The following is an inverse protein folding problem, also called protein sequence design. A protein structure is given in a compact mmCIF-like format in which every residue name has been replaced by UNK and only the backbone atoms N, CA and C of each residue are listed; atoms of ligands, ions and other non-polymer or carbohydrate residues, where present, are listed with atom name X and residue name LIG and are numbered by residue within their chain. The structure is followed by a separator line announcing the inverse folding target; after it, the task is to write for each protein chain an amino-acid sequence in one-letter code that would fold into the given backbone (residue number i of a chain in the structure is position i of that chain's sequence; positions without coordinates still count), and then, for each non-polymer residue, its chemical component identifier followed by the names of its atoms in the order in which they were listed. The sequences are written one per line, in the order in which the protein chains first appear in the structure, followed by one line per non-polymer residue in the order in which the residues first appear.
data_IF_921865623420
#
_entry.id   IF_921865623420
#
_cell.length_a   1.000
_cell.length_b   1.000
_cell.length_c   1.000
_cell.angle_alpha   90.00
_cell.angle_beta   90.00
_cell.angle_gamma   90.00
#
_symmetry.space_group_name_H-M   'P 1'
#
loop_
_entity.id
_entity.type
_entity.pdbx_description
1 polymer ?
#
# COMPACT_ATOMS: atom_id res chain seq x y z
N UNK A 1 -0.96 14.60 13.40
CA UNK A 1 0.06 13.46 13.10
C UNK A 1 -1.06 12.24 13.63
N UNK A 2 -1.08 11.21 12.66
CA UNK A 2 -2.50 10.53 13.03
C UNK A 2 -2.60 9.17 14.28
N UNK A 3 -3.04 9.53 15.20
CA UNK A 3 -3.20 8.64 16.64
C UNK A 3 -4.15 7.70 16.49
N UNK A 4 -4.48 6.61 17.62
CA UNK A 4 -5.28 5.80 17.47
C UNK A 4 -7.08 6.40 17.46
N UNK A 5 -7.03 7.68 18.12
CA UNK A 5 -8.30 7.92 18.72
C UNK A 5 -9.01 8.47 17.64
N UNK A 6 -7.95 9.17 16.15
CA UNK A 6 -8.71 9.41 15.14
C UNK A 6 -9.44 7.77 14.36
N UNK A 7 -8.99 6.73 14.64
CA UNK A 7 -9.47 5.75 13.66
C UNK A 7 -10.59 4.92 14.15
N UNK A 8 -10.67 4.74 15.79
CA UNK A 8 -11.68 4.30 16.44
C UNK A 8 -11.80 4.03 18.06
N UNK A 9 -12.94 3.66 18.90
CA UNK A 9 -12.72 3.94 20.18
C UNK A 9 -12.17 2.95 20.73
N UNK A 10 -11.76 1.46 20.14
CA UNK A 10 -10.90 0.55 20.73
C UNK A 10 -9.51 0.72 20.59
N UNK A 11 -9.20 1.17 21.45
CA UNK A 11 -7.12 1.60 21.39
C UNK A 11 -6.62 0.37 21.00
N UNK A 12 -6.62 -1.52 21.02
CA UNK A 12 -5.87 -2.28 20.66
C UNK A 12 -6.19 -2.45 18.90
N UNK A 13 -7.30 -3.20 18.77
CA UNK A 13 -7.37 -2.67 17.21
C UNK A 13 -7.16 -1.61 16.41
N UNK A 14 -7.11 -0.61 16.86
CA UNK A 14 -6.55 1.20 16.04
C UNK A 14 -5.68 1.11 16.18
N UNK A 15 -4.80 0.49 17.04
CA UNK A 15 -3.20 0.53 16.80
C UNK A 15 -2.91 -0.42 16.30
N UNK A 16 -3.41 -1.97 16.19
CA UNK A 16 -2.81 -2.72 14.97
C UNK A 16 -3.27 -2.57 13.50
N UNK A 17 -4.23 -1.89 12.88
CA UNK A 17 -4.66 -1.37 11.95
C UNK A 17 -3.68 -0.36 11.57
N UNK A 18 -2.91 0.86 12.96
CA UNK A 18 -2.34 1.60 12.48
C UNK A 18 -0.82 0.72 12.20
N UNK A 19 -0.51 -0.26 13.16
CA UNK A 19 0.71 -0.82 12.22
C UNK A 19 0.78 -1.74 11.00
N UNK A 20 -0.33 -1.94 10.74
CA UNK A 20 -0.25 -2.43 9.32
C UNK A 20 -0.58 -1.40 8.19
N UNK A 21 -1.46 -0.27 8.28
CA UNK A 21 -1.08 0.88 7.39
C UNK A 21 0.14 1.77 7.56
N UNK A 22 0.79 1.51 8.22
CA UNK A 22 2.40 2.23 8.22
C UNK A 22 2.97 1.18 7.51
N UNK A 23 3.22 0.35 7.60
CA UNK A 23 3.99 -1.01 6.81
C UNK A 23 3.50 -1.03 5.23
N UNK A 24 2.45 -0.77 5.13
CA UNK A 24 1.75 -0.61 3.54
C UNK A 24 2.03 0.36 2.86
N UNK A 25 2.17 2.28 3.66
CA UNK A 25 2.02 3.07 3.71
C UNK A 25 2.82 3.81 4.71
N UNK A 26 4.14 4.02 4.69
CA UNK A 26 5.15 5.05 5.92
C UNK A 26 4.85 5.86 5.67
N UNK A 27 4.29 6.85 4.29
CA UNK A 27 4.25 8.34 4.44
C UNK A 27 3.10 8.89 5.18
N UNK A 28 2.30 7.84 5.96
CA UNK A 28 0.94 8.27 6.16
C UNK A 28 1.29 9.02 7.83
N UNK A 29 2.16 9.01 8.38
CA UNK A 29 3.03 9.11 10.01
C UNK A 29 3.81 10.56 8.83
N UNK A 30 4.27 11.10 8.22
CA UNK A 30 5.03 12.16 7.63
C UNK A 30 3.91 13.42 7.11
N UNK A 31 2.50 12.86 7.39
CA UNK A 31 1.85 14.32 6.23
C UNK A 31 1.39 15.34 7.67
N UNK A 32 1.67 16.44 7.07
CA UNK A 32 1.19 17.49 8.19
C UNK A 32 -0.37 17.96 8.87
N UNK A 33 -0.32 17.85 9.69
CA UNK A 33 -1.92 18.31 10.56
C UNK A 33 -2.36 18.88 10.14
N UNK A 34 -3.92 18.58 10.22
CA UNK A 34 -4.96 19.15 9.21
C UNK A 34 -5.04 19.13 7.83
N UNK A 35 -3.85 18.72 7.32
CA UNK A 35 -3.81 18.55 5.46
C UNK A 35 -4.80 17.24 5.29
N UNK A 36 -5.62 17.52 3.41
CA UNK A 36 -6.56 16.87 2.93
C UNK A 36 -5.93 15.29 3.20
N UNK A 37 -4.78 15.60 2.54
CA UNK A 37 -3.68 13.82 2.62
C UNK A 37 -3.90 12.99 3.96
N UNK A 38 -4.12 13.90 5.19
CA UNK A 38 -4.23 13.41 6.47
C UNK A 38 -5.73 12.86 6.75
N UNK A 39 -6.77 13.88 6.45
CA UNK A 39 -7.99 13.21 6.43
C UNK A 39 -8.38 12.26 5.45
N UNK A 40 -8.12 12.30 4.08
CA UNK A 40 -8.12 11.21 3.24
C UNK A 40 -8.07 9.85 4.01
N UNK A 41 -6.47 9.59 4.46
CA UNK A 41 -5.78 8.77 5.00
C UNK A 41 -6.65 8.09 6.54
N UNK A 42 -6.61 9.18 7.27
CA UNK A 42 -7.89 9.09 8.10
C UNK A 42 -9.20 8.12 7.86
N UNK A 43 -10.06 8.44 6.79
CA UNK A 43 -11.42 7.71 5.95
C UNK A 43 -11.17 7.18 6.08
N UNK A 44 -9.68 6.58 5.01
CA UNK A 44 -9.66 5.14 4.63
C UNK A 44 -9.94 4.07 5.85
N UNK A 45 -8.80 4.59 7.02
CA UNK A 45 -8.65 3.53 8.21
C UNK A 45 -10.09 3.64 8.62
N UNK A 46 -10.48 4.69 9.02
CA UNK A 46 -11.79 4.42 10.05
C UNK A 46 -12.17 3.38 9.14
N UNK A 47 -13.08 3.35 7.72
CA UNK A 47 -13.36 2.47 6.68
C UNK A 47 -12.52 0.77 6.87
N UNK A 48 -11.46 0.82 6.91
CA UNK A 48 -11.18 -0.78 7.43
C UNK A 48 -11.34 -0.95 8.79
N UNK A 49 -11.06 0.36 10.16
CA UNK A 49 -11.48 -0.02 11.62
C UNK A 49 -12.72 -0.85 11.84
N UNK A 50 -13.97 -0.27 11.04
CA UNK A 50 -15.32 -0.18 11.19
C UNK A 50 -15.20 -1.65 10.82
N UNK A 51 -14.84 -1.90 9.40
CA UNK A 51 -14.86 -3.40 8.70
C UNK A 51 -14.38 -4.48 9.66
N UNK A 52 -12.97 -4.50 10.22
CA UNK A 52 -13.06 -4.89 11.43
C UNK A 52 -13.77 -5.12 12.65
N UNK A 53 -14.01 -3.99 12.90
CA UNK A 53 -15.34 -4.22 14.41
C UNK A 53 -16.44 -4.85 14.10
N UNK A 54 -17.50 -4.46 12.86
CA UNK A 54 -18.51 -5.19 12.54
C UNK A 54 -18.45 -6.40 12.43
N UNK A 55 -16.98 -7.21 12.06
CA UNK A 55 -16.97 -8.43 11.31
C UNK A 55 -16.08 -8.91 12.89
N UNK A 56 -16.18 -8.15 13.87
CA UNK A 56 -15.89 -9.00 15.25
C UNK A 56 -16.35 -10.58 16.04
N UNK A 57 -15.55 -11.31 16.50
CA UNK A 57 -15.84 -12.23 17.17
C UNK A 57 -16.24 -13.36 16.40
N UNK A 58 -16.53 -13.38 15.39
CA UNK A 58 -17.25 -14.62 14.27
C UNK A 58 -16.14 -14.79 13.19
N UNK A 59 -14.98 -15.31 13.31
CA UNK A 59 -14.68 -16.05 12.37
C UNK A 59 -14.22 -17.63 12.12
N UNK A 60 -14.97 -18.15 10.97
CA UNK A 60 -14.40 -19.17 10.61
C UNK A 60 -13.56 -20.14 9.30
N UNK A 61 -12.54 -20.58 9.67
CA UNK A 61 -11.01 -20.39 9.12
C UNK A 61 -10.54 -21.96 8.32
N UNK A 62 -11.34 -22.91 8.43
CA UNK A 62 -11.95 -23.68 7.59
C UNK A 62 -13.54 -24.02 8.23
N UNK A 63 -13.97 -24.47 7.78
CA UNK A 63 -15.13 -25.71 7.22
C UNK A 63 -15.24 -25.82 5.93
N UNK A 64 -14.49 -27.10 5.92
CA UNK A 64 -14.08 -27.69 4.48
C UNK A 64 -15.37 -28.63 4.02
N UNK A 65 -16.40 -27.98 2.90
CA UNK A 65 -17.14 -28.61 2.33
C UNK A 65 -16.87 -29.37 1.13
N UNK A 66 -16.41 -30.33 0.56
CA UNK A 66 -15.64 -31.14 0.03
C UNK A 66 -14.02 -30.37 -0.48
N UNK A 67 -14.22 -29.78 -1.63
CA UNK A 67 -12.73 -29.15 -2.35
C UNK A 67 -12.64 -27.56 -1.85
N UNK A 68 -13.65 -27.06 -1.36
CA UNK A 68 -14.23 -25.26 -0.91
C UNK A 68 -13.55 -25.19 0.44
N UNK A 69 -12.50 -24.22 0.66
CA UNK A 69 -11.77 -23.72 1.41
C UNK A 69 -12.16 -22.38 1.82
N UNK A 70 -12.24 -22.21 3.22
CA UNK A 70 -12.94 -20.99 3.61
C UNK A 70 -11.43 -20.90 4.83
N UNK A 71 -10.71 -19.00 4.74
CA UNK A 71 -9.32 -19.11 5.71
C UNK A 71 -10.06 -18.07 6.70
N UNK A 72 -9.57 -17.93 7.94
CA UNK A 72 -10.02 -16.55 8.55
C UNK A 72 -9.47 -15.60 8.25
N UNK A 73 -9.92 -14.47 8.30
CA UNK A 73 -8.74 -13.02 7.80
C UNK A 73 -8.08 -12.57 9.03
N UNK A 74 -6.82 -11.81 8.86
CA UNK A 74 -6.24 -11.24 9.61
C UNK A 74 -6.33 -9.79 9.39
N UNK A 75 -6.01 -9.30 9.93
CA UNK A 75 -5.90 -7.78 10.28
C UNK A 75 -5.62 -6.88 8.61
N UNK A 76 -4.41 -8.07 8.30
CA UNK A 76 -4.15 -7.47 6.81
C UNK A 76 -4.79 -8.16 6.09
N UNK A 77 -6.03 -8.90 6.21
CA UNK A 77 -6.69 -9.14 4.71
C UNK A 77 -7.80 -7.98 5.06
N UNK A 78 -8.42 -7.08 5.67
CA UNK A 78 -8.79 -6.47 5.62
C UNK A 78 -8.62 -4.86 4.98
N UNK A 79 -7.16 -5.25 5.05
CA UNK A 79 -6.50 -4.26 4.04
C UNK A 79 -6.46 -4.72 2.44
N UNK A 80 -6.96 -6.07 2.24
CA UNK A 80 -7.21 -6.07 1.10
C UNK A 80 -7.96 -5.75 -0.08
N UNK A 81 -7.46 -5.43 -1.54
CA UNK A 81 -7.77 -4.76 -2.91
C UNK A 81 -7.98 -2.99 -2.62
N UNK A 82 -9.36 -2.80 -2.37
CA UNK A 82 -8.88 -1.17 -2.48
C UNK A 82 -8.65 -0.45 -1.72
N UNK A 83 -8.28 -0.74 -0.12
CA UNK A 83 -7.88 0.06 0.69
C UNK A 83 -6.50 0.24 1.03
N UNK A 84 -5.95 -0.75 0.38
CA UNK A 84 -4.18 -1.07 0.17
C UNK A 84 -3.79 -0.44 -1.05
N UNK A 85 -4.62 -0.28 -1.84
CA UNK A 85 -4.28 0.59 -3.06
C UNK A 85 -4.21 1.69 -3.07
N UNK A 86 -5.45 2.66 -2.22
CA UNK A 86 -6.03 3.89 -1.40
C UNK A 86 -4.65 4.56 -0.97
N UNK A 87 -4.56 3.89 -0.19
CA UNK A 87 -2.83 4.30 0.80
C UNK A 87 -1.89 3.98 0.28
N UNK A 88 -1.46 3.56 -0.69
CA UNK A 88 -0.38 3.48 -1.73
C UNK A 88 -0.14 4.98 -1.96
N UNK A 89 -1.18 5.02 -2.89
CA UNK A 89 -1.34 6.15 -3.89
C UNK A 89 -1.47 7.10 -3.45
N UNK A 90 -2.14 7.57 -1.93
CA UNK A 90 -1.16 8.75 -1.08
C UNK A 90 -0.04 9.05 -0.94
N UNK A 91 0.72 7.58 -0.71
CA UNK A 91 2.32 7.67 -0.85
C UNK A 91 2.72 8.03 -2.18
N UNK A 92 2.29 7.73 -3.33
CA UNK A 92 2.93 8.04 -4.43
C UNK A 92 2.08 9.89 -4.88
N UNK A 93 0.89 10.44 -3.97
CA UNK A 93 1.30 11.08 -4.68
C UNK A 93 1.77 12.42 -3.59
N UNK A 94 2.23 11.90 -2.43
CA UNK A 94 3.51 13.38 -1.46
C UNK A 94 4.75 12.80 -1.90
N UNK A 95 4.88 11.79 -1.90
CA UNK A 95 6.12 11.32 -3.07
C UNK A 95 6.48 12.21 -4.17
N UNK A 96 5.73 13.48 -4.69
CA UNK A 96 5.91 13.77 -6.04
C UNK A 96 7.19 15.10 -5.85
N UNK A 97 8.26 14.52 -5.24
CA UNK A 97 9.17 15.71 -5.05
C UNK A 97 10.79 14.32 -4.63
N UNK A 98 11.45 14.30 -5.93
CA UNK A 98 12.92 13.58 -6.18
C UNK A 98 12.91 12.31 -5.60
N UNK A 99 12.75 11.65 -6.09
CA UNK A 99 13.74 10.47 -6.70
C UNK A 99 13.69 10.39 -7.94
N UNK A 100 14.51 10.62 -8.51
CA UNK A 100 14.74 10.41 -10.23
C UNK A 100 14.32 9.27 -10.93
N UNK A 101 13.52 8.82 -11.70
CA UNK A 101 12.93 7.54 -12.39
C UNK A 101 14.74 6.71 -12.98
N UNK A 102 14.78 5.71 -12.98
CA UNK A 102 16.00 5.23 -13.35
C UNK A 102 16.39 5.77 -14.93
N UNK A 103 17.10 6.59 -14.66
CA UNK A 103 18.43 6.67 -15.80
C UNK A 103 18.69 5.91 -16.76
N UNK A 104 18.04 5.12 -17.24
CA UNK A 104 18.95 4.19 -18.34
C UNK A 104 19.86 4.90 -18.61
N UNK A 105 21.68 3.77 -18.32
CA UNK A 105 22.37 5.01 -18.92
C UNK A 105 22.67 3.53 -20.55
N UNK A 106 22.43 4.19 -21.57
CA UNK A 106 22.79 3.88 -23.21
C UNK A 106 23.94 4.01 -23.12
N UNK A 107 25.15 3.06 -23.52
CA UNK A 107 26.33 3.67 -24.26
C UNK A 107 26.64 4.22 -25.54
N UNK A 108 26.80 5.44 -25.19
CA UNK A 108 26.40 6.07 -26.34
C UNK A 108 27.49 5.82 -27.85
N UNK A 109 28.52 4.70 -27.25
CA UNK A 109 29.32 4.03 -28.35
C UNK A 109 28.33 3.18 -29.19
N UNK A 110 28.06 3.17 -30.71
CA UNK A 110 27.61 1.99 -31.30
C UNK A 110 28.63 1.11 -31.67
N UNK A 111 28.28 -0.21 -31.23
CA UNK A 111 29.29 -1.52 -31.19
C UNK A 111 29.04 -2.12 -32.57
N UNK A 112 28.24 -1.32 -33.84
CA UNK A 112 28.07 -2.26 -35.12
C UNK A 112 29.07 -1.99 -36.21
N UNK A 113 29.82 -0.85 -36.03
CA UNK A 113 30.46 0.26 -37.09
C UNK A 113 31.44 -1.53 -37.65
N UNK A 114 31.25 -2.59 -37.37
CA UNK A 114 32.14 -3.70 -37.95
C UNK A 114 31.32 -5.13 -38.63
N UNK A 115 30.17 -4.94 -39.04
CA UNK A 115 29.66 -6.15 -39.12
C UNK A 115 29.57 -5.91 -40.88
N UNK A 116 29.68 -5.17 -41.56
CA UNK A 116 29.10 -4.65 -43.02
C UNK A 116 30.33 -4.81 -43.48
N UNK A 117 30.86 -5.76 -44.39
CA UNK A 117 32.34 -5.16 -45.27
C UNK A 117 31.46 -4.83 -46.08
N UNK A 118 31.37 -3.62 -46.74
CA UNK A 118 31.50 -3.42 -48.25
C UNK A 118 32.88 -2.92 -48.69
N UNK A 119 33.14 -3.97 -49.93
CA UNK A 119 34.57 -3.89 -49.88
C UNK A 119 34.81 -2.59 -50.97
N UNK A 120 36.11 -2.79 -50.64
CA UNK A 120 36.59 -1.24 -51.13
C UNK A 120 36.57 -1.73 -53.12
N UNK A 121 35.98 -0.95 -54.09
CA UNK A 121 35.66 -0.80 -55.11
C UNK A 121 36.38 0.69 -55.71
#
# INVERSE_FOLDING_TARGET
MITHESVGPDEDLAREVLIVARDIAPCISSFADDSEEQKDAVAILKRVYKTLATRGSQLVKSQRIGSASVEYADVESAFDGQPRRALRALCAASGGSRAGHSVGSFPQTRPISRVWPEGDY
#
